data_IF_685363638638
#
_entry.id   IF_685363638638
#
_cell.length_a   1.000
_cell.length_b   1.000
_cell.length_c   1.000
_cell.angle_alpha   90.00
_cell.angle_beta   90.00
_cell.angle_gamma   90.00
#
_symmetry.space_group_name_H-M   'P 1'
#
loop_
_entity.id
_entity.type
_entity.pdbx_description
1 polymer ?
#
# COMPACT_ATOMS: atom_id res chain seq x y z
N UNK A 1 9.06 -1.40 5.42
CA UNK A 1 9.00 -1.03 4.27
C UNK A 1 10.33 0.09 4.27
N UNK A 2 10.14 1.05 4.88
CA UNK A 2 10.74 2.40 5.42
C UNK A 2 12.02 1.99 5.49
N UNK A 3 12.48 1.31 6.24
CA UNK A 3 13.89 0.47 6.73
C UNK A 3 14.77 -0.34 5.23
N UNK A 4 14.17 -0.11 4.38
CA UNK A 4 14.78 -0.83 3.52
C UNK A 4 14.96 -1.86 2.61
N UNK A 5 14.40 -2.92 4.42
CA UNK A 5 14.71 -4.69 4.40
C UNK A 5 14.14 -5.37 3.28
N UNK A 6 12.54 -4.47 3.13
CA UNK A 6 12.08 -5.14 1.47
C UNK A 6 12.85 -4.30 0.43
N UNK A 7 13.18 -5.11 -0.42
CA UNK A 7 14.19 -4.24 -1.80
C UNK A 7 13.24 -4.22 -2.98
N UNK A 8 13.15 -2.72 -3.61
CA UNK A 8 12.51 -2.49 -4.76
C UNK A 8 12.05 -3.12 -5.55
N UNK A 9 12.67 -4.70 -6.21
CA UNK A 9 11.72 -5.33 -6.81
C UNK A 9 10.96 -6.74 -5.91
N UNK A 10 10.81 -6.07 -4.80
CA UNK A 10 9.48 -7.19 -4.14
C UNK A 10 8.22 -5.79 -3.74
N UNK A 11 8.40 -4.72 -4.67
CA UNK A 11 7.64 -3.54 -4.15
C UNK A 11 7.00 -3.56 -5.89
N UNK A 12 5.96 -3.75 -6.32
CA UNK A 12 4.81 -3.83 -7.13
C UNK A 12 3.44 -3.26 -7.13
N UNK A 13 3.05 -3.10 -8.63
CA UNK A 13 1.74 -2.41 -8.53
C UNK A 13 1.05 -2.45 -9.73
N UNK A 14 -0.03 -2.66 -9.86
CA UNK A 14 -0.89 -2.32 -11.28
C UNK A 14 -0.36 -1.56 -12.19
N UNK A 15 -0.09 -0.55 -12.19
CA UNK A 15 0.16 0.51 -12.61
C UNK A 15 1.17 1.56 -11.80
N UNK A 16 1.51 2.42 -13.16
CA UNK A 16 2.92 3.60 -12.64
C UNK A 16 2.11 4.47 -13.50
N UNK A 17 2.17 5.45 -13.05
CA UNK A 17 1.98 6.79 -13.51
C UNK A 17 2.93 7.16 -14.36
N UNK A 18 4.03 7.46 -14.23
CA UNK A 18 5.31 7.19 -14.91
C UNK A 18 6.68 6.87 -14.18
N UNK A 19 7.96 6.47 -14.74
CA UNK A 19 9.18 6.16 -13.83
C UNK A 19 9.98 6.71 -12.79
N UNK A 20 9.27 8.48 -12.76
CA UNK A 20 9.00 9.23 -11.77
C UNK A 20 8.18 8.39 -10.27
N UNK A 21 7.01 7.88 -10.43
CA UNK A 21 5.91 7.68 -9.39
C UNK A 21 5.95 6.10 -9.47
N UNK A 22 7.20 5.25 -9.03
CA UNK A 22 7.15 3.90 -9.16
C UNK A 22 6.68 3.37 -8.10
N UNK A 23 5.91 2.00 -7.84
CA UNK A 23 5.84 1.43 -6.48
C UNK A 23 6.68 1.28 -5.53
N UNK A 24 7.93 1.42 -5.59
CA UNK A 24 8.73 1.58 -4.45
C UNK A 24 8.84 2.94 -3.83
N UNK A 25 8.45 4.08 -4.47
CA UNK A 25 7.78 5.07 -4.03
C UNK A 25 6.98 5.04 -2.97
N UNK A 26 6.26 3.85 -2.53
CA UNK A 26 5.30 3.62 -1.83
C UNK A 26 5.05 3.42 -0.38
N UNK A 27 7.06 3.54 -0.08
CA UNK A 27 7.32 3.28 1.43
C UNK A 27 6.93 4.58 2.21
N UNK A 28 6.10 3.73 3.70
CA UNK A 28 5.88 5.65 4.71
C UNK A 28 7.43 6.27 4.29
N UNK A 29 7.29 7.22 4.48
CA UNK A 29 7.94 8.70 4.82
C UNK A 29 9.03 8.41 3.85
N UNK A 30 8.36 8.01 2.30
CA UNK A 30 9.35 8.56 1.27
C UNK A 30 9.47 9.77 0.72
N UNK A 31 10.24 10.60 0.43
CA UNK A 31 10.53 11.92 0.02
C UNK A 31 11.05 12.43 -1.35
N UNK A 32 10.28 13.03 -2.17
CA UNK A 32 10.87 13.25 -3.39
C UNK A 32 12.43 13.33 -3.57
N UNK A 33 13.22 12.67 -4.76
CA UNK A 33 14.47 13.20 -5.05
C UNK A 33 14.59 12.60 -6.03
N UNK A 34 15.59 12.97 -6.73
CA UNK A 34 16.09 12.41 -8.02
C UNK A 34 15.29 12.08 -9.42
N UNK A 35 14.39 13.28 -9.24
CA UNK A 35 13.40 12.60 -10.13
C UNK A 35 12.03 11.22 -9.84
N UNK A 36 11.89 11.16 -8.41
CA UNK A 36 10.63 10.08 -8.28
C UNK A 36 10.17 11.42 -7.46
N UNK A 37 8.90 10.98 -6.94
CA UNK A 37 7.84 11.51 -6.72
C UNK A 37 7.42 11.77 -5.67
N UNK A 38 7.23 11.70 -4.47
CA UNK A 38 6.66 11.73 -2.75
C UNK A 38 6.03 10.45 -2.74
N UNK A 39 5.46 9.42 -3.40
CA UNK A 39 4.90 8.60 -3.23
C UNK A 39 4.81 7.36 -4.83
N UNK A 40 4.00 5.90 -4.60
CA UNK A 40 4.17 5.68 -5.58
C UNK A 40 2.58 6.10 -5.76
N UNK A 41 1.76 6.35 -6.89
CA UNK A 41 0.68 7.05 -7.98
C UNK A 41 0.58 5.89 -9.18
N UNK A 42 -0.75 5.53 -9.50
CA UNK A 42 -1.06 4.63 -10.45
C UNK A 42 -0.83 5.17 -12.05
N UNK A 43 -1.60 4.48 -12.60
CA UNK A 43 -1.16 4.92 -14.37
C UNK A 43 -2.46 5.29 -14.81
N UNK A 44 -3.51 5.21 -13.82
CA UNK A 44 -5.14 5.59 -14.09
C UNK A 44 -5.75 5.29 -12.40
N UNK A 45 -6.94 6.26 -12.51
CA UNK A 45 -7.54 6.69 -11.23
C UNK A 45 -8.87 5.58 -11.64
N UNK A 46 -8.87 4.17 -11.70
CA UNK A 46 -9.90 3.59 -11.18
C UNK A 46 -9.73 2.41 -10.10
N UNK A 47 -11.25 1.71 -9.80
CA UNK A 47 -10.93 1.18 -8.99
C UNK A 47 -10.28 -0.56 -9.00
N UNK A 48 -9.76 -0.84 -10.06
CA UNK A 48 -8.56 -1.56 -10.17
C UNK A 48 -7.28 -1.63 -10.08
N UNK A 49 -6.58 -0.26 -8.99
CA UNK A 49 -5.80 -0.36 -8.83
C UNK A 49 -4.84 -0.75 -7.38
N UNK A 50 -3.69 -0.96 -7.42
CA UNK A 50 -3.36 -2.23 -6.36
C UNK A 50 -1.49 -1.56 -6.11
N UNK A 51 -0.91 -1.73 -5.13
CA UNK A 51 0.07 -1.68 -4.40
C UNK A 51 0.51 -3.23 -3.43
N UNK A 52 1.35 -3.72 -4.30
CA UNK A 52 2.25 -4.84 -3.69
C UNK A 52 3.38 -5.34 -2.46
N UNK A 53 3.13 -5.76 -2.03
CA UNK A 53 4.37 -6.30 -1.17
C UNK A 53 4.80 -7.62 -1.16
N UNK A 54 6.05 -8.04 -1.64
CA UNK A 54 6.41 -9.67 -1.40
C UNK A 54 7.19 -9.67 -0.32
N UNK A 55 7.11 -10.55 1.02
CA UNK A 55 7.57 -10.07 2.05
C UNK A 55 8.58 -11.61 2.04
N UNK A 56 8.81 -12.13 1.06
CA UNK A 56 9.85 -13.03 0.28
C UNK A 56 9.27 -14.39 0.97
N UNK A 57 8.87 -14.40 2.33
CA UNK A 57 8.09 -15.62 3.10
C UNK A 57 7.28 -15.15 3.99
N UNK A 58 5.98 -16.62 4.21
CA UNK A 58 5.30 -16.60 4.79
C UNK A 58 5.27 -15.26 5.93
N UNK A 59 4.11 -14.27 6.81
CA UNK A 59 4.94 -13.68 7.87
C UNK A 59 3.44 -13.89 8.36
N UNK A 60 2.86 -13.20 9.77
CA UNK A 60 2.40 -12.43 10.47
C UNK A 60 1.90 -10.69 10.26
N UNK A 61 1.04 -10.52 9.67
CA UNK A 61 0.95 -9.12 9.51
C UNK A 61 -0.31 -8.79 10.00
N UNK A 62 -0.19 -7.66 10.88
CA UNK A 62 -0.49 -7.09 12.29
C UNK A 62 -1.61 -6.03 11.94
N UNK A 63 -1.18 -4.75 11.14
CA UNK A 63 -1.53 -3.63 10.64
C UNK A 63 -0.44 -3.36 9.40
N UNK A 64 -1.34 -2.16 9.28
CA UNK A 64 -0.81 -1.10 7.86
C UNK A 64 -0.88 0.60 8.46
N UNK A 65 0.50 1.06 7.94
CA UNK A 65 0.30 2.61 8.13
C UNK A 65 0.23 3.15 6.61
N UNK A 66 -0.57 4.32 6.28
CA UNK A 66 -1.05 4.60 5.24
C UNK A 66 -0.67 6.57 5.28
N UNK A 67 -0.04 6.81 4.42
CA UNK A 67 0.55 8.29 4.37
C UNK A 67 -0.15 8.88 2.28
N UNK A 68 -0.50 10.12 2.54
CA UNK A 68 -0.68 10.83 1.03
C UNK A 68 0.75 10.98 0.31
N UNK A 69 0.60 11.29 -0.62
CA UNK A 69 1.88 11.81 -1.74
C UNK A 69 2.46 13.07 -0.90
N UNK A 70 3.70 13.15 -0.59
CA UNK A 70 4.70 13.79 0.09
C UNK A 70 5.02 15.46 -0.71
N UNK A 71 5.20 15.55 -2.34
CA UNK A 71 5.54 16.60 -2.56
C UNK A 71 4.78 17.64 -3.01
N UNK A 72 4.17 17.17 -3.69
CA UNK A 72 2.07 18.05 -4.05
C UNK A 72 0.69 17.37 -4.24
N UNK A 73 0.32 18.59 -4.90
CA UNK A 73 -1.19 18.25 -5.82
C UNK A 73 -2.37 17.75 -4.33
N UNK A 74 -2.02 17.01 -3.40
CA UNK A 74 -2.87 17.17 -2.65
C UNK A 74 -3.48 16.00 -2.95
N UNK A 75 -2.40 14.80 -2.78
CA UNK A 75 -3.42 13.36 -3.65
C UNK A 75 -3.27 12.41 -2.52
N UNK A 76 -4.02 11.61 -2.06
CA UNK A 76 -4.15 10.25 -1.45
C UNK A 76 -5.20 9.31 -1.06
N UNK A 77 -5.35 8.47 -0.89
CA UNK A 77 -6.12 7.21 -0.83
C UNK A 77 -6.96 7.54 0.61
N UNK A 78 -8.27 8.18 0.09
CA UNK A 78 -8.92 7.89 1.28
C UNK A 78 -9.50 6.73 2.05
N UNK A 79 -9.89 5.76 1.13
CA UNK A 79 -9.90 4.48 1.70
C UNK A 79 -9.88 3.65 0.83
N UNK A 80 -9.46 1.95 1.11
CA UNK A 80 -8.75 1.12 0.63
C UNK A 80 -9.48 -0.40 1.18
N UNK A 81 -9.04 -1.47 0.45
CA UNK A 81 -9.33 -2.77 0.95
C UNK A 81 -8.01 -3.62 0.49
N UNK A 82 -8.28 -4.98 1.21
CA UNK A 82 -6.67 -5.73 1.47
C UNK A 82 -7.12 -6.77 0.73
N UNK A 83 -6.01 -7.35 -0.18
CA UNK A 83 -5.86 -8.99 -0.34
C UNK A 83 -4.53 -9.35 -0.07
N UNK A 84 -4.75 -10.77 0.30
CA UNK A 84 -3.51 -11.66 0.49
C UNK A 84 -3.31 -12.86 -0.20
N UNK A 85 -2.23 -13.57 -0.18
CA UNK A 85 -1.95 -14.51 -0.90
C UNK A 85 -0.45 -15.11 -0.25
N UNK A 86 -0.10 -16.61 -0.81
CA UNK A 86 1.14 -17.09 -0.54
C UNK A 86 2.15 -17.27 -1.99
N UNK A 87 1.41 -17.29 -3.19
CA UNK A 87 1.91 -17.26 -4.40
C UNK A 87 1.92 -16.20 -5.43
N UNK A 88 1.25 -15.30 -5.32
CA UNK A 88 1.76 -13.73 -5.91
C UNK A 88 0.74 -13.53 -7.34
N UNK A 89 -0.02 -14.72 -7.19
CA UNK A 89 -1.26 -15.40 -8.65
C UNK A 89 -2.66 -15.04 -7.61
N UNK A 90 -3.07 -16.31 -6.76
CA UNK A 90 -3.74 -16.34 -6.08
C UNK A 90 -4.36 -15.16 -5.01
N UNK A 91 -5.35 -14.53 -4.94
CA UNK A 91 -5.29 -13.34 -3.49
C UNK A 91 -6.53 -13.80 -3.01
N UNK A 92 -6.97 -13.55 -1.71
CA UNK A 92 -7.85 -13.78 -0.94
C UNK A 92 -8.09 -12.12 0.22
N UNK A 93 -9.41 -11.86 -0.83
CA UNK A 93 -9.99 -10.62 0.09
C UNK A 93 -9.60 -10.39 1.75
N UNK A 94 -9.28 -9.37 2.56
CA UNK A 94 -9.67 -9.60 3.93
C UNK A 94 -11.30 -9.07 4.22
N UNK A 95 -11.82 -10.20 5.02
CA UNK A 95 -13.38 -10.20 5.06
C UNK A 95 -13.07 -10.73 6.74
N UNK A 96 -13.25 -10.20 7.66
CA UNK A 96 -12.96 -10.56 9.27
C UNK A 96 -14.76 -11.00 9.20
N UNK A 97 -15.09 -11.87 9.81
CA UNK A 97 -16.85 -12.63 9.74
C UNK A 97 -17.49 -12.65 8.67
N UNK A 98 -16.33 -12.84 7.25
CA UNK A 98 -17.33 -13.08 5.93
C UNK A 98 -17.08 -11.55 5.28
N UNK A 99 -17.59 -10.69 5.77
CA UNK A 99 -17.70 -9.24 5.57
C UNK A 99 -16.38 -8.39 4.84
N UNK A 100 -16.50 -7.98 3.74
CA UNK A 100 -15.24 -6.93 2.83
C UNK A 100 -14.88 -5.97 3.80
N UNK A 101 -13.59 -5.93 4.54
CA UNK A 101 -13.25 -4.85 4.92
C UNK A 101 -13.08 -3.76 4.59
N UNK A 102 -13.68 -2.36 4.47
CA UNK A 102 -12.72 -1.32 3.92
C UNK A 102 -12.59 -0.57 4.92
N UNK A 103 -11.17 -0.17 4.85
CA UNK A 103 -9.88 0.78 6.00
C UNK A 103 -10.43 2.29 5.49
N UNK A 104 -10.27 3.14 6.50
CA UNK A 104 -9.95 4.51 6.12
C UNK A 104 -8.70 4.59 5.90
N UNK A 105 -7.99 5.48 5.05
CA UNK A 105 -6.74 6.00 5.14
C UNK A 105 -6.93 7.27 5.29
N UNK A 106 -6.51 7.93 4.23
CA UNK A 106 -5.84 9.62 4.56
C UNK A 106 -7.05 10.82 4.13
N UNK A 107 -6.45 11.59 5.54
CA UNK A 107 -7.49 12.94 4.62
C UNK A 107 -6.52 14.17 4.26
N UNK A 108 -5.00 14.09 4.36
CA UNK A 108 -4.16 14.66 4.04
C UNK A 108 -3.11 14.06 3.35
N UNK A 109 -1.93 15.03 3.19
CA UNK A 109 -0.55 14.49 2.63
C UNK A 109 -0.01 13.70 3.62
N UNK A 110 0.33 14.22 4.55
CA UNK A 110 1.56 13.76 5.82
C UNK A 110 1.49 12.73 6.73
N UNK A 111 -0.11 13.09 7.09
CA UNK A 111 -0.20 12.49 8.48
C UNK A 111 -0.56 10.98 8.39
N UNK A 112 -0.13 10.05 9.12
CA UNK A 112 0.24 8.13 8.94
C UNK A 112 -1.76 8.36 9.52
N UNK A 113 -2.04 7.55 8.80
CA UNK A 113 -2.56 7.21 9.45
C UNK A 113 -2.51 5.25 9.98
N UNK A 114 -2.93 4.67 10.60
CA UNK A 114 -2.96 3.70 11.23
C UNK A 114 -3.63 2.59 11.25
N UNK A 115 -3.80 1.65 11.09
CA UNK A 115 -5.40 0.22 11.00
C UNK A 115 -4.71 -0.75 11.34
N UNK A 116 -5.10 -1.52 12.28
CA UNK A 116 -4.99 -3.11 12.92
C UNK A 116 -5.81 -3.93 11.76
N UNK A 117 -5.24 -5.27 11.94
CA UNK A 117 -6.14 -6.25 11.26
C UNK A 117 -6.21 -7.06 12.69
N UNK A 118 -7.67 -7.28 12.76
CA UNK A 118 -8.55 -8.25 13.36
C UNK A 118 -9.58 -9.10 12.95
N UNK A 119 -9.32 -10.18 12.17
CA UNK A 119 -7.65 -11.09 12.67
C UNK A 119 -6.82 -10.57 11.91
N UNK A 120 -5.34 -11.31 12.28
CA UNK A 120 -3.97 -11.01 11.52
C UNK A 120 -4.58 -11.39 10.88
N UNK A 121 -3.43 -11.43 9.41
CA UNK A 121 -3.13 -12.24 8.20
C UNK A 121 -1.82 -12.72 8.27
N UNK A 122 -2.08 -13.87 7.77
CA UNK A 122 -0.57 -14.91 7.33
C UNK A 122 -0.84 -14.96 6.07
N UNK A 123 0.31 -14.20 5.69
CA UNK A 123 0.69 -14.38 3.94
C UNK A 123 2.36 -14.17 3.75
N UNK A 124 2.42 -14.82 2.59
CA UNK A 124 3.96 -13.79 2.12
C UNK A 124 3.76 -12.39 0.81
N UNK A 125 2.62 -12.32 0.39
CA UNK A 125 1.70 -11.07 -0.78
C UNK A 125 0.84 -10.54 0.17
N UNK A 126 0.73 -9.27 0.10
CA UNK A 126 -0.47 -8.42 0.29
C UNK A 126 -0.41 -7.17 -0.66
N UNK A 127 -1.65 -6.69 -1.03
CA UNK A 127 -2.49 -6.16 -1.87
C UNK A 127 -3.10 -4.80 -1.05
N UNK A 128 -3.00 -3.61 -1.45
CA UNK A 128 -4.05 -2.34 -0.86
C UNK A 128 -4.47 -1.90 -1.76
N UNK A 129 -5.59 -1.98 -2.00
CA UNK A 129 -6.50 -1.50 -3.08
C UNK A 129 -7.47 -0.59 -2.83
N UNK A 130 -6.86 0.68 -4.23
CA UNK A 130 -7.31 1.74 -3.41
C UNK A 130 -9.24 1.84 -3.65
N UNK A 131 -9.67 2.20 -3.07
CA UNK A 131 -11.77 2.33 -3.02
C UNK A 131 -11.69 3.90 -3.45
N UNK A 132 -11.76 4.72 -2.71
CA UNK A 132 -11.64 6.17 -2.94
C UNK A 132 -10.26 6.67 -2.52
N UNK A 133 -10.40 8.14 -2.90
CA UNK A 133 -8.70 8.96 -3.62
C UNK A 133 -9.71 10.66 -3.76
N UNK A 134 -8.65 11.75 -3.36
CA UNK A 134 -8.74 12.74 -3.69
C UNK A 134 -7.45 12.93 -4.85
N UNK A 135 -8.01 13.67 -5.71
CA UNK A 135 -7.46 13.98 -6.86
C UNK A 135 -6.96 12.96 -7.58
N UNK A 136 -5.51 11.91 -7.03
CA UNK A 136 -4.95 11.04 -7.57
C UNK A 136 -4.61 10.00 -7.03
N UNK A 137 -5.03 8.44 -7.73
CA UNK A 137 -4.63 7.53 -6.00
C UNK A 137 -3.36 7.35 -5.86
N UNK A 138 -2.88 8.08 -5.07
CA UNK A 138 -1.43 8.13 -4.34
C UNK A 138 -1.33 7.74 -3.00
N UNK A 139 -0.30 6.69 -2.53
CA UNK A 139 -0.30 6.39 -1.30
C UNK A 139 1.08 5.65 -1.02
N UNK A 140 1.98 5.94 0.15
CA UNK A 140 2.79 5.44 0.89
C UNK A 140 2.41 4.78 2.34
N UNK A 141 2.94 3.35 2.59
CA UNK A 141 2.52 2.47 3.00
C UNK A 141 3.65 2.15 4.59
N UNK A 142 3.33 1.23 4.87
CA UNK A 142 4.54 0.19 5.76
C UNK A 142 3.16 -0.16 6.26
N UNK A 143 3.99 -2.10 6.15
CA UNK A 143 3.28 -2.94 6.87
C UNK A 143 4.03 -3.34 8.21
N UNK A 144 3.25 -3.43 9.64
CA UNK A 144 3.82 -4.35 10.79
C UNK A 144 3.54 -5.57 11.00
N UNK A 145 4.35 -6.24 11.69
CA UNK A 145 4.13 -8.12 11.89
C UNK A 145 5.72 -8.49 12.47
N UNK A 146 5.22 -10.00 12.40
CA UNK A 146 6.79 -10.55 12.89
C UNK A 146 6.93 -11.96 11.71
N UNK A 147 7.99 -12.53 11.91
CA UNK A 147 7.85 -13.58 11.26
C UNK A 147 7.82 -14.69 12.25
N UNK A 148 7.15 -15.69 11.95
CA UNK A 148 7.21 -16.81 12.60
C UNK A 148 8.50 -17.39 12.86
#
# INVERSE_FOLDING_TARGET
>A
MESGKIRDNHITASSEYNIGHRAPNGRLNFMANGGRTGAWSSGRNDRNQWLQVDFQRSVIITGISTQGREDCCVQFVKSYTISFGDNGIQFHSYKPKGILKVFGGNSDLHSIVNNNFTPLIVARFIRVHATEWNQHISIRAEFYGCSF
#
